data_IF_746522632133
#
_entry.id   IF_746522632133
#
_cell.length_a   1.000
_cell.length_b   1.000
_cell.length_c   1.000
_cell.angle_alpha   90.00
_cell.angle_beta   90.00
_cell.angle_gamma   90.00
#
_symmetry.space_group_name_H-M   'P 1'
#
loop_
_entity.id
_entity.type
_entity.pdbx_description
1 polymer ?
#
# COMPACT_ATOMS: atom_id res chain seq x y z
N UNK A 1 -3.77 22.11 3.11
CA UNK A 1 -4.82 21.60 4.21
C UNK A 1 -4.30 19.68 4.50
N UNK A 2 -3.98 19.50 6.00
CA UNK A 2 -3.47 18.22 6.14
C UNK A 2 -4.85 17.64 6.65
N UNK A 3 -5.27 17.02 5.58
CA UNK A 3 -6.51 16.39 5.82
C UNK A 3 -6.08 14.89 6.31
N UNK A 4 -6.74 15.02 7.92
CA UNK A 4 -6.34 13.67 8.78
C UNK A 4 -7.25 12.66 8.45
N UNK A 5 -6.77 11.47 8.06
CA UNK A 5 -8.02 10.40 7.76
C UNK A 5 -7.40 9.34 8.91
N UNK A 6 -7.83 9.37 10.39
CA UNK A 6 -7.48 8.34 11.46
C UNK A 6 -9.24 7.83 11.48
N UNK A 7 -9.42 6.27 10.87
CA UNK A 7 -10.69 5.90 11.58
C UNK A 7 -10.68 5.79 13.07
N UNK A 8 -11.66 5.76 13.68
CA UNK A 8 -11.92 5.35 14.73
C UNK A 8 -12.52 3.85 14.76
N UNK A 9 -11.67 3.08 16.04
CA UNK A 9 -11.89 1.79 16.44
C UNK A 9 -13.40 1.12 16.53
N UNK A 10 -14.00 1.99 17.92
CA UNK A 10 -15.52 2.07 18.43
C UNK A 10 -16.89 2.28 17.67
N UNK A 11 -17.87 2.16 18.01
CA UNK A 11 -19.16 2.66 17.00
C UNK A 11 -18.86 4.26 17.12
N UNK A 12 -18.82 4.78 15.54
CA UNK A 12 -18.89 6.06 15.45
C UNK A 12 -20.14 6.99 15.84
N UNK A 13 -20.48 8.06 16.66
CA UNK A 13 -21.11 9.03 16.20
C UNK A 13 -22.03 9.10 15.17
N UNK A 14 -23.42 9.98 15.02
CA UNK A 14 -23.47 10.05 13.85
C UNK A 14 -22.92 10.97 12.89
N UNK A 15 -22.26 12.62 13.55
CA UNK A 15 -21.04 13.12 12.66
C UNK A 15 -20.28 12.49 12.81
N UNK A 16 -19.35 11.71 13.42
CA UNK A 16 -17.86 11.55 12.89
C UNK A 16 -18.07 9.81 11.62
N UNK A 17 -19.13 9.64 11.99
CA UNK A 17 -19.60 8.64 10.18
C UNK A 17 -19.82 9.56 9.10
N UNK A 18 -20.50 10.86 9.37
CA UNK A 18 -20.98 11.37 8.35
C UNK A 18 -19.57 12.00 7.95
N UNK A 19 -18.60 12.23 8.85
CA UNK A 19 -17.04 13.21 8.44
C UNK A 19 -16.39 11.97 7.30
N UNK A 20 -16.63 10.41 7.73
CA UNK A 20 -15.80 9.59 7.68
C UNK A 20 -16.08 9.07 5.93
N UNK A 21 -17.40 8.96 6.18
CA UNK A 21 -18.11 8.81 4.43
C UNK A 21 -17.56 9.99 3.70
N UNK A 22 -17.35 11.04 3.89
CA UNK A 22 -16.85 12.17 2.90
C UNK A 22 -15.82 11.30 2.29
N UNK A 23 -15.83 11.75 0.95
CA UNK A 23 -14.81 11.83 -0.18
C UNK A 23 -13.43 11.73 -0.43
N UNK A 24 -13.09 12.64 0.49
CA UNK A 24 -11.21 12.95 0.82
C UNK A 24 -10.68 11.81 1.95
N UNK A 25 -11.84 11.72 2.62
CA UNK A 25 -11.43 10.64 4.09
C UNK A 25 -11.79 9.16 3.10
N UNK A 26 -12.36 9.10 2.65
CA UNK A 26 -12.34 7.56 1.52
C UNK A 26 -11.24 7.69 1.29
N UNK A 27 -10.86 8.28 0.00
CA UNK A 27 -9.81 8.32 -0.66
C UNK A 27 -8.55 8.39 -0.10
N UNK A 28 -8.52 9.01 1.09
CA UNK A 28 -7.31 8.83 1.91
C UNK A 28 -7.19 7.14 2.86
N UNK A 29 -8.03 6.97 3.03
CA UNK A 29 -8.13 5.79 3.63
C UNK A 29 -7.84 4.32 2.35
N UNK A 30 -8.35 4.81 1.41
CA UNK A 30 -8.16 3.73 0.24
C UNK A 30 -6.78 3.87 -0.36
N UNK A 31 -6.14 5.08 -0.52
CA UNK A 31 -4.92 4.99 -0.51
C UNK A 31 -4.00 4.31 -0.13
N UNK A 32 -3.97 4.88 1.43
CA UNK A 32 -3.01 3.58 3.05
C UNK A 32 -3.64 2.20 2.61
N UNK A 33 -4.72 1.92 2.45
CA UNK A 33 -4.74 0.25 2.90
C UNK A 33 -4.47 -0.37 1.55
N UNK A 34 -4.55 0.46 0.02
CA UNK A 34 -3.51 0.11 -1.58
C UNK A 34 -2.48 0.08 -1.08
N UNK A 35 -1.99 0.63 -0.33
CA UNK A 35 -0.50 0.70 -0.23
C UNK A 35 0.18 -0.64 0.75
N UNK A 36 -0.68 -0.57 1.75
CA UNK A 36 -0.86 -1.99 2.48
C UNK A 36 -0.61 -3.44 1.97
N UNK A 37 -1.59 -3.32 0.97
CA UNK A 37 -2.01 -4.10 0.04
C UNK A 37 -1.04 -4.92 -1.22
N UNK A 38 -0.27 -3.61 -1.41
CA UNK A 38 0.54 -3.70 -2.74
C UNK A 38 2.00 -3.94 -1.80
N UNK A 39 2.10 -3.73 -0.41
CA UNK A 39 3.64 -4.75 0.45
C UNK A 39 3.08 -6.05 0.52
N UNK A 40 1.73 -6.34 0.96
CA UNK A 40 1.84 -7.33 1.68
C UNK A 40 1.90 -8.71 -0.19
N UNK A 41 1.00 -8.10 -1.22
CA UNK A 41 1.42 -8.89 -2.39
C UNK A 41 2.97 -8.72 -2.57
N UNK A 42 3.88 -7.86 -2.40
CA UNK A 42 5.29 -7.95 -3.32
C UNK A 42 6.01 -9.51 -2.38
N UNK A 43 5.45 -9.09 -0.64
CA UNK A 43 5.43 -10.77 0.19
C UNK A 43 5.51 -11.16 -0.33
N UNK A 44 4.29 -11.93 -0.73
CA UNK A 44 3.41 -13.02 -0.63
C UNK A 44 4.25 -13.37 -2.37
N UNK A 45 4.63 -12.84 -3.78
CA UNK A 45 4.06 -12.87 -4.80
C UNK A 45 5.69 -12.55 -5.52
N UNK A 46 7.00 -12.24 -4.83
CA UNK A 46 7.71 -11.00 -5.56
C UNK A 46 8.77 -10.96 -4.31
N UNK A 47 9.31 -12.54 -3.71
CA UNK A 47 9.81 -12.81 -3.02
C UNK A 47 10.11 -11.90 -2.21
N UNK A 48 9.65 -10.96 -1.40
CA UNK A 48 10.36 -10.46 -0.26
C UNK A 48 10.03 -10.86 1.15
N UNK A 49 9.66 -11.92 1.55
CA UNK A 49 9.55 -12.34 2.57
C UNK A 49 10.84 -12.63 2.99
N UNK A 50 12.39 -13.50 1.60
CA UNK A 50 13.49 -13.87 2.28
C UNK A 50 14.64 -13.07 1.13
N UNK A 51 15.47 -12.61 1.60
CA UNK A 51 16.49 -11.64 0.64
C UNK A 51 17.48 -12.82 -0.06
N UNK A 52 18.09 -12.63 -1.25
CA UNK A 52 19.30 -13.73 -1.82
C UNK A 52 20.32 -13.17 -1.64
N UNK A 53 20.21 -11.97 -1.30
CA UNK A 53 21.14 -10.98 -1.24
C UNK A 53 21.46 -10.30 0.24
N UNK A 54 23.17 -10.76 0.11
CA UNK A 54 23.79 -10.43 2.06
C UNK A 54 23.87 -9.00 2.06
N UNK A 55 23.09 -8.98 3.78
CA UNK A 55 23.52 -7.44 4.46
C UNK A 55 22.53 -6.50 3.49
N UNK A 56 22.52 -5.32 4.97
CA UNK A 56 21.44 -4.44 4.69
C UNK A 56 21.05 -3.71 2.91
N UNK A 57 22.05 -3.16 2.67
CA UNK A 57 22.40 -3.04 0.80
C UNK A 57 21.74 -4.07 -0.06
N UNK A 58 21.85 -5.29 0.33
CA UNK A 58 21.56 -6.47 -0.98
C UNK A 58 19.80 -6.36 -0.39
N UNK A 59 19.83 -6.48 0.65
CA UNK A 59 17.75 -6.37 1.13
C UNK A 59 17.49 -5.20 0.57
N UNK A 60 18.34 -4.13 0.91
CA UNK A 60 17.45 -3.56 -0.06
C UNK A 60 16.97 -2.88 -1.88
N UNK A 61 18.17 -3.46 -2.16
CA UNK A 61 18.40 -3.83 -3.93
C UNK A 61 17.46 -4.81 -4.17
N UNK A 62 17.40 -6.45 -3.21
CA UNK A 62 16.38 -6.99 -3.84
C UNK A 62 14.73 -6.18 -3.81
N UNK A 63 14.47 -5.35 -2.25
CA UNK A 63 13.33 -4.78 -2.48
C UNK A 63 12.75 -4.47 -3.74
N UNK A 64 14.21 -3.43 -4.57
CA UNK A 64 13.87 -2.16 -5.12
C UNK A 64 13.87 -3.37 -6.49
N UNK A 65 14.12 -4.27 -6.94
CA UNK A 65 13.22 -5.71 -7.87
C UNK A 65 12.43 -6.17 -7.94
N UNK A 66 12.15 -6.00 -6.56
CA UNK A 66 10.51 -6.68 -6.57
C UNK A 66 9.64 -5.78 -7.12
N UNK A 67 10.13 -4.48 -6.71
CA UNK A 67 9.07 -3.82 -6.72
C UNK A 67 9.28 -3.13 -8.54
N UNK A 68 10.12 -2.77 -8.60
CA UNK A 68 10.21 -2.47 -10.37
C UNK A 68 9.44 -3.92 -11.01
N UNK A 69 9.93 -5.21 -10.98
CA UNK A 69 9.39 -6.46 -11.45
C UNK A 69 7.58 -6.12 -11.71
N UNK A 70 6.89 -5.57 -10.11
CA UNK A 70 5.85 -5.58 -10.30
C UNK A 70 5.24 -4.69 -11.30
N UNK A 71 6.11 -3.32 -11.14
CA UNK A 71 5.57 -2.53 -12.03
C UNK A 71 5.75 -2.81 -13.43
N UNK A 72 6.54 -3.83 -14.08
CA UNK A 72 6.63 -3.66 -15.53
C UNK A 72 5.78 -4.49 -15.93
N UNK A 73 5.18 -5.94 -14.57
CA UNK A 73 3.79 -6.43 -15.14
C UNK A 73 2.87 -5.79 -15.12
N UNK A 74 2.87 -4.90 -14.01
CA UNK A 74 1.37 -3.83 -14.74
C UNK A 74 1.52 -3.30 -15.52
N UNK A 75 1.92 -2.66 -16.07
CA UNK A 75 2.41 -1.64 -16.97
C UNK A 75 2.20 -2.38 -18.28
N UNK A 76 2.84 -4.22 -18.13
CA UNK A 76 2.16 -4.92 -20.06
C UNK A 76 0.92 -4.87 -19.90
N UNK A 77 0.63 -5.29 -18.87
CA UNK A 77 -1.10 -5.12 -19.07
C UNK A 77 -1.99 -4.22 -19.16
N UNK A 78 -1.05 -2.50 -19.37
CA UNK A 78 -1.86 -1.50 -19.50
C UNK A 78 -1.60 -0.78 -21.01
N UNK A 79 -0.50 -1.77 -21.21
CA UNK A 79 0.09 -1.13 -22.93
C UNK A 79 -0.78 -2.58 -23.92
N UNK A 80 -1.19 -3.45 -23.40
CA UNK A 80 -1.72 -4.34 -24.32
C UNK A 80 -3.39 -3.97 -24.06
#
# INVERSE_FOLDING_TARGET
MRNVAIPRKSKPSATRRAFEHRRAFRDKIKWRTGSEGRINHLKRSYGWNRTELTGITGARTWCGHGVFAHNLVKISTLAA
#
